data_IF_712075272326
#
_entry.id   IF_712075272326
#
_cell.length_a   1.000
_cell.length_b   1.000
_cell.length_c   1.000
_cell.angle_alpha   90.00
_cell.angle_beta   90.00
_cell.angle_gamma   90.00
#
_symmetry.space_group_name_H-M   'P 1'
#
loop_
_entity.id
_entity.type
_entity.pdbx_description
1 polymer ?
#
# COMPACT_ATOMS: atom_id res chain seq x y z
N UNK A 1 5.87 17.74 17.55
CA UNK A 1 4.69 17.90 16.69
C UNK A 1 4.55 15.92 16.14
N UNK A 2 3.77 15.66 16.79
CA UNK A 2 3.46 14.64 16.10
C UNK A 2 2.35 15.01 15.13
N UNK A 3 3.29 15.09 13.52
CA UNK A 3 2.29 15.39 13.12
C UNK A 3 1.76 14.20 12.05
N UNK A 4 0.90 13.23 12.62
CA UNK A 4 0.55 12.02 12.08
C UNK A 4 -0.90 12.15 12.36
N UNK A 5 -2.05 11.79 11.48
CA UNK A 5 -3.61 12.08 11.99
C UNK A 5 -4.00 9.99 12.20
N UNK A 6 -2.92 8.99 12.86
CA UNK A 6 -3.27 7.98 13.12
C UNK A 6 -4.39 7.22 13.17
N UNK A 7 -5.04 7.56 11.83
CA UNK A 7 -6.54 6.76 11.50
C UNK A 7 -6.44 5.55 11.53
N UNK A 8 -5.57 4.59 11.07
CA UNK A 8 -5.39 3.35 11.46
C UNK A 8 -5.41 3.08 12.75
N UNK A 9 -5.42 3.72 13.95
CA UNK A 9 -5.29 3.83 15.14
C UNK A 9 -6.77 2.84 15.38
N UNK A 10 -7.81 2.88 14.82
CA UNK A 10 -8.57 1.66 15.72
C UNK A 10 -8.87 0.52 15.06
N UNK A 11 -7.74 -0.07 14.14
CA UNK A 11 -7.14 -1.36 13.81
C UNK A 11 -6.51 -1.93 14.13
N UNK A 12 -5.41 -1.22 14.83
CA UNK A 12 -4.54 -1.42 15.95
C UNK A 12 -5.18 -1.85 17.16
N UNK A 13 -5.52 -1.22 17.94
CA UNK A 13 -7.06 -0.84 18.64
C UNK A 13 -7.52 -2.20 18.47
N UNK A 14 -8.16 -2.63 17.83
CA UNK A 14 -9.23 -3.99 17.95
C UNK A 14 -8.46 -5.16 17.97
N UNK A 15 -6.88 -5.24 17.11
CA UNK A 15 -6.00 -6.15 17.56
C UNK A 15 -5.06 -6.65 18.22
N UNK A 16 -4.48 -5.28 19.28
CA UNK A 16 -4.41 -5.64 20.52
C UNK A 16 -5.26 -5.57 21.88
N UNK A 17 -6.58 -5.37 21.50
CA UNK A 17 -8.08 -6.04 22.60
C UNK A 17 -7.77 -7.26 22.11
N UNK A 18 -7.94 -7.99 21.11
CA UNK A 18 -7.96 -9.31 21.00
C UNK A 18 -6.49 -9.94 21.44
N UNK A 19 -5.69 -8.94 21.94
CA UNK A 19 -4.51 -10.26 22.45
C UNK A 19 -3.53 -10.55 21.37
N UNK A 20 -3.63 -9.88 19.95
CA UNK A 20 -2.44 -10.23 19.32
C UNK A 20 -0.90 -8.73 19.38
N UNK A 21 -0.51 -9.75 19.19
CA UNK A 21 0.80 -8.89 18.51
C UNK A 21 1.03 -8.04 17.64
N UNK A 22 1.45 -6.69 17.25
CA UNK A 22 1.22 -5.55 16.17
C UNK A 22 2.49 -5.35 15.87
N UNK A 23 3.38 -5.50 14.77
CA UNK A 23 4.00 -5.15 14.49
C UNK A 23 4.07 -4.10 12.93
N UNK A 24 4.16 -2.90 12.85
CA UNK A 24 4.03 -1.74 12.01
C UNK A 24 5.15 -1.15 11.54
N UNK A 25 5.64 -1.62 10.07
CA UNK A 25 6.53 -1.06 9.51
C UNK A 25 6.82 0.90 9.35
N UNK A 26 8.06 1.06 9.35
CA UNK A 26 8.25 2.38 8.74
C UNK A 26 7.83 2.32 6.95
N UNK A 27 8.23 1.14 6.31
CA UNK A 27 8.66 1.05 5.31
C UNK A 27 10.36 1.79 4.61
N UNK A 28 10.77 1.25 3.70
CA UNK A 28 12.26 1.89 3.50
C UNK A 28 11.78 3.67 2.98
N UNK A 29 12.89 4.42 3.89
CA UNK A 29 13.24 5.36 2.94
C UNK A 29 12.49 6.46 3.95
N UNK A 30 11.56 5.97 5.46
CA UNK A 30 11.23 7.07 6.07
C UNK A 30 11.96 7.21 7.21
N UNK A 31 12.70 8.20 7.51
CA UNK A 31 13.77 8.96 7.70
C UNK A 31 14.46 10.15 7.78
N UNK A 32 14.48 11.36 8.44
CA UNK A 32 14.73 12.40 8.35
C UNK A 32 16.44 13.15 7.51
N UNK A 33 16.54 11.37 7.18
CA UNK A 33 17.96 12.02 6.00
C UNK A 33 17.54 11.35 4.85
N UNK A 34 16.21 10.42 4.69
CA UNK A 34 16.34 9.99 3.52
C UNK A 34 15.10 10.12 2.86
N UNK A 35 14.47 9.80 1.26
CA UNK A 35 13.20 9.68 0.62
C UNK A 35 13.19 8.54 0.54
N UNK A 36 11.41 8.85 0.91
CA UNK A 36 10.57 7.56 1.26
C UNK A 36 10.45 6.94 -0.46
N UNK A 37 10.75 5.23 -0.46
CA UNK A 37 10.08 4.55 -1.65
C UNK A 37 8.90 4.69 -1.53
N UNK A 38 8.20 5.95 -1.47
CA UNK A 38 6.70 5.47 -1.98
C UNK A 38 6.00 4.65 -2.57
N UNK A 39 5.01 3.82 -2.37
CA UNK A 39 4.34 3.19 -3.02
C UNK A 39 4.83 1.85 -3.91
N UNK A 40 5.85 2.07 -3.44
CA UNK A 40 7.03 0.85 -4.30
C UNK A 40 7.01 -0.47 -3.92
N UNK A 41 6.33 -1.38 -4.50
CA UNK A 41 6.01 -2.89 -4.50
C UNK A 41 7.19 -3.95 -3.72
N UNK A 42 8.28 -3.44 -4.73
CA UNK A 42 9.62 -4.29 -4.50
C UNK A 42 10.27 -3.74 -3.04
N UNK A 43 9.91 -2.74 -2.05
CA UNK A 43 10.57 -2.53 -1.07
C UNK A 43 9.32 -2.54 0.02
N UNK A 44 7.92 -2.20 -0.16
CA UNK A 44 7.14 -2.32 1.10
C UNK A 44 6.38 -3.64 1.34
N UNK A 45 7.06 -4.81 0.22
CA UNK A 45 5.98 -5.81 0.15
C UNK A 45 7.45 -6.63 1.59
N UNK A 46 8.90 -6.59 1.18
CA UNK A 46 10.15 -6.60 2.27
C UNK A 46 9.99 -6.49 3.36
N UNK A 47 9.66 -4.88 3.70
CA UNK A 47 9.33 -4.07 4.39
C UNK A 47 8.52 -4.72 5.47
N UNK A 48 7.22 -5.00 5.20
CA UNK A 48 5.63 -5.54 6.17
C UNK A 48 6.67 -6.98 6.79
N UNK A 49 7.60 -7.77 5.88
CA UNK A 49 7.80 -9.55 5.80
C UNK A 49 9.00 -9.16 7.00
N UNK A 50 9.78 -8.48 6.51
CA UNK A 50 10.98 -8.18 7.48
C UNK A 50 10.48 -7.82 9.04
N UNK A 51 9.53 -6.60 8.83
CA UNK A 51 9.16 -6.39 10.48
C UNK A 51 8.45 -7.25 11.62
N UNK A 52 7.92 -8.40 10.69
CA UNK A 52 6.99 -9.94 11.64
C UNK A 52 8.84 -10.48 11.77
N UNK A 53 9.81 -10.57 10.63
CA UNK A 53 11.12 -11.49 11.74
C UNK A 53 11.78 -10.49 12.61
N UNK A 54 11.69 -9.36 12.28
CA UNK A 54 12.42 -8.45 13.95
C UNK A 54 11.59 -8.50 15.05
N UNK A 55 10.12 -8.52 14.79
CA UNK A 55 9.29 -8.68 15.77
C UNK A 55 9.79 -9.97 16.28
N UNK A 56 9.58 -10.89 15.59
CA UNK A 56 9.92 -12.24 16.21
C UNK A 56 11.30 -13.17 17.01
N UNK A 57 12.23 -12.05 16.34
CA UNK A 57 13.60 -12.35 17.03
C UNK A 57 13.69 -11.53 17.92
N UNK A 58 13.27 -10.46 17.95
CA UNK A 58 13.18 -9.49 19.48
C UNK A 58 12.56 -10.47 20.74
N UNK A 59 13.70 -10.35 22.02
CA UNK A 59 13.43 -11.59 22.92
C UNK A 59 12.85 -11.29 23.58
N UNK A 60 12.81 -9.80 23.79
CA UNK A 60 11.32 -9.25 24.69
C UNK A 60 9.78 -9.35 23.97
N UNK A 61 9.48 -9.90 22.93
CA UNK A 61 8.06 -9.99 22.20
C UNK A 61 7.62 -11.09 22.96
N UNK A 62 8.85 -12.42 23.10
CA UNK A 62 8.17 -13.71 23.37
C UNK A 62 6.92 -14.27 22.23
N UNK A 63 7.70 -14.27 21.05
CA UNK A 63 7.03 -14.63 19.85
C UNK A 63 7.37 -15.51 19.66
N UNK A 64 6.68 -16.77 18.97
CA UNK A 64 7.40 -18.05 18.64
C UNK A 64 7.63 -18.19 16.75
N UNK A 65 8.59 -18.33 16.12
CA UNK A 65 8.86 -18.09 15.45
C UNK A 65 7.64 -19.15 14.45
N UNK A 66 7.12 -19.95 14.64
CA UNK A 66 5.65 -20.22 14.12
C UNK A 66 4.49 -19.94 14.82
N UNK A 67 4.83 -18.59 14.80
CA UNK A 67 3.33 -17.77 15.43
C UNK A 67 2.61 -17.51 13.87
N UNK A 68 1.38 -17.89 14.26
CA UNK A 68 0.23 -17.36 12.73
C UNK A 68 0.60 -16.21 12.47
N UNK A 69 0.51 -15.45 11.39
CA UNK A 69 1.02 -14.49 10.59
C UNK A 69 -0.36 -13.73 10.27
N UNK A 70 -0.70 -12.72 10.06
CA UNK A 70 -1.58 -12.00 8.57
C UNK A 70 -0.77 -10.68 8.62
N UNK A 71 -1.10 -10.12 7.25
CA UNK A 71 -0.60 -8.91 6.92
C UNK A 71 -1.83 -8.12 7.16
N UNK A 72 -1.87 -6.74 7.02
CA UNK A 72 -3.03 -6.27 6.78
C UNK A 72 -2.66 -4.51 6.83
N UNK A 73 -3.71 -3.98 5.98
CA UNK A 73 -3.29 -2.55 5.22
C UNK A 73 -4.19 -2.09 4.61
N UNK A 74 -4.10 -0.53 5.02
CA UNK A 74 -5.20 0.26 4.15
C UNK A 74 -4.41 1.29 2.79
N UNK A 75 -5.03 1.48 1.82
CA UNK A 75 -4.86 2.63 0.74
C UNK A 75 -2.91 2.08 0.64
N UNK A 76 -1.91 2.92 1.04
CA UNK A 76 -0.24 2.52 0.83
C UNK A 76 -0.47 1.25 1.27
N UNK A 77 -0.50 1.26 2.52
CA UNK A 77 -0.27 0.24 3.63
C UNK A 77 -1.29 -1.32 2.61
N UNK A 78 -2.58 -1.23 2.23
CA UNK A 78 -3.07 -2.26 2.01
C UNK A 78 -2.24 -2.99 0.20
N UNK A 79 -1.50 -2.16 -0.26
CA UNK A 79 -0.46 -2.18 -1.14
C UNK A 79 0.94 -3.22 -0.53
N UNK A 80 1.25 -2.41 0.33
CA UNK A 80 2.35 -3.04 1.24
C UNK A 80 2.17 -4.64 1.57
N UNK A 81 0.87 -5.09 2.15
CA UNK A 81 0.18 -5.99 2.77
C UNK A 81 -0.11 -7.25 1.50
N UNK A 82 -0.32 -6.43 0.47
CA UNK A 82 -0.84 -7.14 -0.76
C UNK A 82 0.75 -8.01 -1.34
N UNK A 83 1.42 -6.94 -1.65
CA UNK A 83 3.00 -7.55 -2.07
C UNK A 83 3.70 -8.18 -0.91
N UNK A 84 3.49 -7.60 0.53
CA UNK A 84 3.91 -9.05 1.24
C UNK A 84 3.63 -10.08 0.90
N UNK A 85 2.15 -10.26 0.95
CA UNK A 85 1.16 -11.37 0.44
C UNK A 85 1.60 -12.05 -0.84
N UNK A 86 2.09 -11.38 -1.89
CA UNK A 86 2.69 -12.15 -3.33
C UNK A 86 4.12 -12.37 -3.35
N UNK A 87 4.92 -11.95 -2.53
CA UNK A 87 6.71 -12.08 -2.06
C UNK A 87 6.70 -13.11 -1.27
N UNK A 88 5.79 -13.72 -0.14
CA UNK A 88 6.42 -14.22 0.97
C UNK A 88 6.35 -15.48 0.53
N UNK A 89 6.23 -16.18 -0.17
CA UNK A 89 6.09 -17.73 -1.11
C UNK A 89 8.01 -17.76 -1.20
N UNK A 90 8.32 -16.86 -2.10
CA UNK A 90 9.87 -16.89 -2.20
C UNK A 90 10.76 -15.79 -1.08
N UNK A 91 10.06 -15.11 -0.94
CA UNK A 91 10.79 -14.34 0.10
C UNK A 91 11.21 -14.43 1.44
N UNK A 92 9.71 -15.13 2.19
CA UNK A 92 9.92 -16.16 3.31
C UNK A 92 8.57 -16.78 3.59
N UNK A 93 9.32 -17.84 3.17
CA UNK A 93 8.54 -18.81 3.46
C UNK A 93 8.56 -19.76 4.55
N UNK A 94 9.07 -19.15 5.60
CA UNK A 94 8.88 -20.26 6.60
C UNK A 94 8.14 -19.10 7.83
N UNK A 95 7.32 -18.29 7.20
CA UNK A 95 6.32 -17.73 7.73
C UNK A 95 5.31 -18.15 7.79
N UNK A 96 4.66 -18.35 8.70
CA UNK A 96 3.11 -18.74 9.26
C UNK A 96 2.02 -17.81 9.31
N UNK A 97 1.98 -17.47 7.50
CA UNK A 97 0.89 -16.61 7.07
C UNK A 97 -0.47 -16.98 7.03
N UNK A 98 -1.13 -16.96 7.88
CA UNK A 98 -2.79 -16.81 7.58
C UNK A 98 -3.58 -16.73 6.90
N UNK A 99 -3.42 -15.15 6.38
CA UNK A 99 -3.93 -14.56 5.53
C UNK A 99 -3.70 -12.91 5.44
N UNK A 100 -4.12 -12.39 4.23
CA UNK A 100 -3.77 -11.30 3.76
C UNK A 100 -5.17 -10.15 4.17
N UNK A 101 -5.25 -9.31 4.91
CA UNK A 101 -5.96 -8.01 4.88
C UNK A 101 -6.02 -7.00 3.73
N UNK A 102 -6.71 -6.53 3.12
CA UNK A 102 -5.84 -5.16 2.41
C UNK A 102 -7.52 -4.36 1.86
N UNK A 103 -7.22 -2.91 2.28
CA UNK A 103 -8.02 -2.07 1.72
C UNK A 103 -7.80 -0.98 1.08
N UNK A 104 -8.24 -0.57 -0.19
CA UNK A 104 -7.95 0.73 -0.37
C UNK A 104 -6.89 0.78 -1.56
N UNK A 105 -6.73 -1.02 -2.32
CA UNK A 105 -5.49 -1.18 -2.82
C UNK A 105 -4.87 -0.38 -4.18
N UNK A 106 -3.86 0.17 -4.14
CA UNK A 106 -3.36 0.40 -5.27
C UNK A 106 -2.72 -0.34 -5.91
N UNK A 107 -3.52 -1.48 -6.82
CA UNK A 107 -2.80 -2.41 -7.38
C UNK A 107 -2.28 -2.03 -8.72
N UNK A 108 -2.53 -0.96 -9.57
CA UNK A 108 -1.93 -0.62 -10.69
C UNK A 108 -1.71 0.87 -10.80
N UNK A 109 -0.66 1.01 -10.49
CA UNK A 109 -0.42 2.59 -10.12
C UNK A 109 -0.32 3.57 -11.63
N UNK A 110 -0.32 2.91 -12.62
CA UNK A 110 -0.70 4.04 -14.16
C UNK A 110 -2.15 4.11 -14.26
N UNK A 111 -3.03 2.92 -13.28
CA UNK A 111 -4.38 3.68 -13.76
C UNK A 111 -4.80 4.16 -12.53
N UNK A 112 -3.93 3.98 -11.31
CA UNK A 112 -4.49 5.46 -10.27
C UNK A 112 -4.09 6.37 -10.38
N UNK A 113 -2.79 6.56 -11.42
CA UNK A 113 -2.45 8.00 -11.40
C UNK A 113 -3.13 8.65 -12.78
N UNK A 114 -3.64 7.74 -13.48
CA UNK A 114 -5.13 8.62 -14.65
C UNK A 114 -6.36 8.90 -13.83
N UNK A 115 -6.21 9.03 -11.92
CA UNK A 115 -7.72 9.18 -11.40
C UNK A 115 -7.04 10.17 -10.24
N UNK A 116 -5.89 10.59 -10.34
CA UNK A 116 -4.78 11.41 -9.53
C UNK A 116 -4.76 12.89 -10.52
N UNK A 117 -4.49 12.15 -11.48
CA UNK A 117 -4.00 13.67 -12.75
C UNK A 117 -4.63 14.91 -12.99
N UNK A 118 -4.76 15.98 -12.37
CA UNK A 118 -5.80 17.29 -12.32
C UNK A 118 -6.95 17.15 -11.60
N UNK A 119 -7.02 16.39 -10.27
CA UNK A 119 -7.59 15.89 -9.54
C UNK A 119 -7.15 15.65 -7.84
N UNK A 120 -8.25 15.77 -6.91
CA UNK A 120 -7.90 15.90 -5.99
C UNK A 120 -6.81 15.46 -5.01
N UNK A 121 -6.48 14.62 -5.31
CA UNK A 121 -5.19 13.87 -5.06
C UNK A 121 -3.75 13.74 -6.28
N UNK A 122 -3.62 14.56 -6.76
CA UNK A 122 -2.23 15.15 -7.62
C UNK A 122 -1.57 14.83 -6.50
N UNK A 123 -1.08 15.51 -5.25
CA UNK A 123 -0.20 15.28 -4.30
C UNK A 123 0.25 13.64 -4.27
N UNK A 124 -0.39 12.82 -4.63
CA UNK A 124 0.36 11.12 -4.34
C UNK A 124 0.91 10.69 -5.47
N UNK A 125 0.02 11.56 -6.25
CA UNK A 125 0.84 10.80 -7.90
C UNK A 125 2.36 11.64 -7.50
N UNK A 126 2.58 12.76 -7.63
CA UNK A 126 3.17 13.34 -8.07
C UNK A 126 4.26 13.07 -6.22
N UNK A 127 4.30 12.35 -5.32
CA UNK A 127 4.68 12.29 -4.89
C UNK A 127 5.16 10.40 -4.92
N UNK A 128 4.21 9.44 -5.26
CA UNK A 128 4.55 8.32 -6.01
C UNK A 128 6.16 8.19 -7.37
N UNK A 129 5.96 9.48 -8.14
CA UNK A 129 7.23 9.79 -8.70
C UNK A 129 8.19 9.92 -7.84
N UNK A 130 8.43 10.52 -7.24
CA UNK A 130 9.50 10.84 -6.27
C UNK A 130 9.63 9.42 -5.57
N UNK A 131 8.53 8.81 -5.00
CA UNK A 131 8.86 7.27 -4.33
C UNK A 131 9.52 6.63 -5.59
N UNK A 132 9.73 6.49 -6.41
CA UNK A 132 9.67 5.02 -7.36
C UNK A 132 11.06 6.12 -7.79
N UNK A 133 11.27 6.77 -8.02
CA UNK A 133 12.94 7.26 -8.53
C UNK A 133 13.87 7.34 -7.90
N UNK A 134 12.91 7.46 -6.13
CA UNK A 134 13.82 6.79 -4.89
C UNK A 134 15.00 5.91 -4.93
N UNK A 135 13.52 4.71 -5.32
CA UNK A 135 13.62 2.87 -5.16
C UNK A 135 14.79 2.91 -6.86
N UNK A 136 14.26 3.45 -7.63
CA UNK A 136 14.82 3.15 -8.93
C UNK A 136 15.64 4.91 -9.72
N UNK A 137 16.66 5.21 -9.10
CA UNK A 137 17.17 5.79 -9.36
C UNK A 137 18.09 6.42 -10.84
N UNK A 138 17.41 5.50 -11.88
CA UNK A 138 17.68 5.03 -12.89
C UNK A 138 16.64 6.00 -13.63
N UNK A 139 15.37 6.04 -13.48
CA UNK A 139 14.23 7.06 -13.58
C UNK A 139 14.62 8.38 -13.99
N UNK A 140 15.43 9.36 -13.28
CA UNK A 140 16.27 10.30 -13.55
C UNK A 140 15.12 11.47 -13.42
N UNK A 141 13.98 11.60 -12.41
CA UNK A 141 12.81 12.68 -12.41
C UNK A 141 13.23 13.82 -12.74
N UNK A 142 14.21 14.44 -11.72
CA UNK A 142 14.54 15.78 -12.04
C UNK A 142 15.15 16.20 -13.74
N UNK A 143 15.34 15.29 -14.47
CA UNK A 143 15.52 15.51 -16.11
C UNK A 143 14.32 15.91 -16.45
N UNK A 144 13.03 15.59 -16.00
CA UNK A 144 11.52 15.47 -16.81
C UNK A 144 11.06 17.28 -15.88
N UNK A 145 11.61 17.50 -14.81
CA UNK A 145 10.60 18.88 -14.05
C UNK A 145 11.51 19.81 -15.11
N UNK A 146 10.15 20.86 -14.69
CA UNK A 146 10.05 22.00 -14.63
C UNK A 146 11.02 23.02 -13.96
N UNK A 147 11.33 24.33 -13.35
CA UNK A 147 11.73 25.29 -12.44
C UNK A 147 10.79 24.97 -11.31
N UNK A 148 8.99 25.45 -11.83
CA UNK A 148 8.10 24.70 -10.67
C UNK A 148 8.55 23.03 -9.99
N UNK A 149 8.76 22.41 -11.08
CA UNK A 149 8.31 20.90 -10.37
C UNK A 149 9.77 20.96 -9.52
N UNK A 150 10.71 20.95 -9.58
CA UNK A 150 12.06 21.34 -9.21
C UNK A 150 12.12 21.78 -7.83
N UNK A 151 11.71 22.80 -7.74
CA UNK A 151 11.35 23.77 -6.39
C UNK A 151 10.61 22.93 -5.26
N UNK A 152 8.90 22.63 -6.14
CA UNK A 152 7.99 22.04 -5.11
C UNK A 152 8.29 20.34 -4.71
N UNK A 153 8.72 19.73 -5.32
CA UNK A 153 8.74 18.22 -5.10
C UNK A 153 10.10 18.65 -4.55
N UNK A 154 10.74 19.40 -4.21
CA UNK A 154 12.27 19.49 -3.24
C UNK A 154 11.72 19.98 -1.65
N UNK A 155 10.78 20.64 -1.72
CA UNK A 155 9.67 21.03 -0.56
C UNK A 155 9.01 20.04 -0.05
N UNK A 156 8.24 19.23 -1.07
CA UNK A 156 7.51 17.71 -0.86
C UNK A 156 8.29 16.59 -0.14
N UNK A 157 9.82 17.10 -0.55
CA UNK A 157 10.58 15.47 0.17
C UNK A 157 10.86 15.89 1.37
N UNK A 158 10.71 16.88 1.47
CA UNK A 158 11.27 17.65 3.00
C UNK A 158 9.84 17.79 3.97
N UNK A 159 8.90 18.38 3.82
CA UNK A 159 8.05 18.84 4.60
C UNK A 159 6.49 18.33 4.56
N UNK A 160 6.09 17.64 3.26
CA UNK A 160 4.96 16.68 2.64
C UNK A 160 4.72 15.72 3.70
N UNK A 161 3.86 15.87 4.74
CA UNK A 161 2.36 14.43 4.87
C UNK A 161 1.16 14.93 4.01
N UNK A 162 0.24 13.10 4.48
CA UNK A 162 -0.43 13.33 3.73
C UNK A 162 -1.36 14.61 3.36
N UNK A 163 -1.85 15.31 4.82
CA UNK A 163 -2.47 16.15 4.43
C UNK A 163 -2.02 17.66 3.69
N UNK A 164 -0.93 17.83 3.35
CA UNK A 164 0.28 18.80 2.88
C UNK A 164 -0.28 18.53 1.16
N UNK A 165 0.17 16.91 1.30
CA UNK A 165 0.02 16.70 -0.44
C UNK A 165 -1.39 16.98 -0.97
N UNK A 166 -2.53 16.73 0.22
CA UNK A 166 -4.14 17.39 -0.07
C UNK A 166 -4.17 18.40 -0.78
N UNK A 167 -3.70 19.54 0.65
CA UNK A 167 -3.84 20.92 0.37
C UNK A 167 -2.92 21.69 -0.85
N UNK A 168 -1.55 21.39 -0.98
CA UNK A 168 -1.20 22.20 -1.65
C UNK A 168 -1.17 21.56 -3.38
N UNK A 169 -1.31 20.38 -3.49
CA UNK A 169 -1.57 19.53 -4.05
C UNK A 169 -2.50 19.58 -5.22
N UNK A 170 -3.86 19.60 -4.91
CA UNK A 170 -5.25 19.89 -4.72
C UNK A 170 -5.34 19.75 -6.81
N UNK A 171 -5.84 19.17 -7.38
CA UNK A 171 -6.28 19.72 -8.40
C UNK A 171 -5.94 20.07 -9.45
N UNK A 172 -3.85 19.96 -9.52
CA UNK A 172 -2.86 20.28 -10.33
C UNK A 172 -2.55 19.23 -10.64
N UNK A 173 -1.99 19.38 -12.43
CA UNK A 173 -1.17 18.26 -13.47
C UNK A 173 0.14 17.56 -13.39
N UNK A 174 0.33 16.78 -14.02
CA UNK A 174 1.67 16.33 -14.06
C UNK A 174 2.30 17.65 -15.09
N UNK A 175 1.42 17.71 -16.34
CA UNK A 175 2.24 19.12 -17.39
C UNK A 175 2.18 20.45 -16.27
N UNK A 176 2.19 20.45 -15.32
CA UNK A 176 2.10 22.15 -14.85
C UNK A 176 3.87 22.10 -14.10
N UNK A 177 4.23 20.85 -13.65
CA UNK A 177 5.66 20.88 -13.14
C UNK A 177 6.37 19.66 -13.88
N UNK A 178 6.60 19.21 -15.11
CA UNK A 178 7.38 18.89 -15.94
C UNK A 178 7.40 19.11 -17.48
N UNK A 179 8.48 19.19 -17.95
CA UNK A 179 8.69 19.73 -19.47
C UNK A 179 8.20 18.65 -20.69
N UNK A 180 8.19 17.49 -19.45
CA UNK A 180 7.66 16.15 -20.53
C UNK A 180 7.11 15.57 -19.40
N UNK A 181 6.22 14.58 -20.18
CA UNK A 181 5.61 13.64 -19.05
C UNK A 181 6.74 12.19 -18.42
N UNK A 182 7.02 11.90 -17.34
CA UNK A 182 8.25 10.64 -17.08
C UNK A 182 7.24 9.62 -17.02
N UNK A 183 5.84 9.31 -16.96
CA UNK A 183 4.92 8.15 -17.15
C UNK A 183 4.73 7.75 -18.70
N UNK A 184 5.03 8.46 -19.76
CA UNK A 184 4.95 8.23 -21.09
C UNK A 184 6.18 7.31 -21.54
N UNK A 185 7.10 7.52 -20.93
CA UNK A 185 8.77 6.82 -21.17
C UNK A 185 8.33 5.47 -21.13
N UNK A 186 9.62 4.52 -21.94
CA UNK A 186 9.60 3.17 -21.52
C UNK A 186 9.92 2.37 -20.37
N UNK A 187 11.09 3.05 -20.00
CA UNK A 187 11.63 3.33 -18.50
C UNK A 187 10.61 3.26 -17.63
N UNK A 188 9.95 4.36 -17.23
CA UNK A 188 9.40 4.58 -16.00
C UNK A 188 7.59 3.43 -16.40
N UNK A 189 7.32 3.19 -17.55
CA UNK A 189 6.51 1.91 -17.95
C UNK A 189 7.09 0.52 -17.50
N UNK A 190 8.49 0.68 -17.84
CA UNK A 190 8.88 -0.53 -17.02
C UNK A 190 8.97 -0.86 -15.54
N UNK A 191 9.22 0.12 -14.94
CA UNK A 191 9.15 0.47 -13.35
C UNK A 191 7.64 0.41 -12.99
N UNK A 192 6.97 0.66 -13.72
CA UNK A 192 5.34 0.69 -13.20
C UNK A 192 4.54 -1.08 -13.54
N UNK A 193 5.05 -1.61 -14.38
CA UNK A 193 4.93 -2.62 -14.64
C UNK A 193 5.79 -3.75 -13.70
N UNK A 194 6.78 -3.12 -13.07
CA UNK A 194 7.49 -4.18 -12.17
C UNK A 194 6.65 -3.85 -10.98
N UNK A 195 6.09 -3.02 -10.54
CA UNK A 195 5.33 -2.91 -9.12
C UNK A 195 3.63 -2.76 -9.29
N UNK A 196 3.43 -3.56 -10.43
CA UNK A 196 1.99 -4.06 -10.74
C UNK A 196 1.54 -5.53 -9.76
N UNK A 197 0.29 -5.06 -9.03
CA UNK A 197 0.09 -6.77 -8.23
C UNK A 197 -0.41 -7.35 -9.54
N UNK A 198 -0.49 -8.75 -8.81
CA UNK A 198 -1.61 -9.89 -9.54
C UNK A 198 -0.41 -11.21 -10.38
N UNK A 199 0.83 -10.83 -10.10
CA UNK A 199 1.93 -11.60 -10.92
C UNK A 199 2.33 -12.62 -10.45
N UNK A 200 2.22 -12.90 -8.93
CA UNK A 200 2.73 -13.47 -8.10
C UNK A 200 1.72 -13.58 -7.11
N UNK A 201 0.55 -14.76 -7.19
CA UNK A 201 -0.99 -14.31 -6.41
C UNK A 201 -0.48 -15.24 -4.77
N UNK A 202 -0.96 -14.55 -4.07
CA UNK A 202 -0.34 -14.60 -2.35
C UNK A 202 -1.23 -16.43 -2.31
N UNK A 203 -0.61 -17.63 -1.63
CA UNK A 203 -0.75 -18.78 -1.12
C UNK A 203 -1.84 -19.03 -0.06
N UNK A 204 -2.80 -17.86 0.32
CA UNK A 204 -3.00 -18.13 1.52
C UNK A 204 -4.13 -17.16 0.88
N UNK A 205 -5.37 -17.17 2.08
CA UNK A 205 -6.54 -16.40 1.65
C UNK A 205 -6.54 -15.17 1.68
N UNK A 206 -7.25 -14.22 0.90
CA UNK A 206 -7.59 -12.73 1.21
C UNK A 206 -8.45 -12.47 1.70
N UNK A 207 -8.67 -11.06 2.05
CA UNK A 207 -9.52 -10.34 2.67
C UNK A 207 -9.08 -9.11 1.48
N UNK A 208 -10.12 -8.58 0.61
CA UNK A 208 -9.93 -7.79 -0.34
C UNK A 208 -11.16 -6.36 -0.06
N UNK A 209 -11.04 -5.32 0.38
CA UNK A 209 -12.16 -4.40 0.39
C UNK A 209 -11.43 -2.46 0.08
N UNK A 210 -12.70 -2.21 -0.63
CA UNK A 210 -12.80 -1.14 -1.24
C UNK A 210 -13.88 0.03 -0.83
N UNK A 211 -13.77 1.07 -0.71
CA UNK A 211 -14.53 2.27 -1.24
C UNK A 211 -15.55 2.16 -2.28
N UNK A 212 -16.56 2.62 -2.38
CA UNK A 212 -17.52 2.04 -3.87
C UNK A 212 -17.46 3.45 -4.59
N UNK A 213 -17.03 4.67 -3.83
CA UNK A 213 -16.82 5.95 -4.27
C UNK A 213 -15.45 6.66 -3.85
N UNK A 214 -14.03 5.68 -4.03
CA UNK A 214 -12.68 6.18 -4.05
C UNK A 214 -12.41 6.99 -4.94
N UNK A 215 -12.21 7.97 -4.32
CA UNK A 215 -11.82 9.53 -5.39
C UNK A 215 -9.97 9.74 -5.50
N UNK A 216 -9.03 8.74 -4.63
CA UNK A 216 -8.25 8.53 -4.53
C UNK A 216 -7.08 7.43 -5.01
N UNK A 217 -7.39 6.52 -4.89
CA UNK A 217 -7.45 5.31 -5.35
C UNK A 217 -8.46 3.94 -6.19
N UNK A 218 -8.69 4.83 -7.33
CA UNK A 218 -9.80 4.03 -8.29
C UNK A 218 -10.36 2.91 -8.25
N UNK A 219 -11.70 2.42 -7.83
CA UNK A 219 -11.88 1.18 -7.63
C UNK A 219 -11.60 0.02 -8.81
N UNK A 220 -11.81 -0.19 -10.32
CA UNK A 220 -11.99 -0.67 -11.18
C UNK A 220 -10.47 -1.07 -11.53
N UNK A 221 -9.19 -0.48 -10.81
CA UNK A 221 -8.17 -1.59 -10.74
C UNK A 221 -7.81 -2.51 -9.60
N UNK A 222 -8.61 -2.23 -8.94
CA UNK A 222 -8.81 -3.14 -7.60
C UNK A 222 -9.89 -4.15 -7.61
N UNK A 223 -10.50 -4.02 -8.81
CA UNK A 223 -11.47 -5.43 -9.25
C UNK A 223 -10.74 -6.40 -10.41
N UNK A 224 -9.66 -5.54 -10.96
CA UNK A 224 -9.05 -6.32 -11.88
C UNK A 224 -8.26 -7.32 -11.42
N UNK A 225 -7.94 -6.77 -9.68
CA UNK A 225 -6.71 -7.19 -9.35
C UNK A 225 -7.50 -8.62 -8.66
N UNK A 226 -8.50 -8.37 -8.11
CA UNK A 226 -9.50 -9.37 -7.87
C UNK A 226 -9.77 -10.49 -8.73
N UNK A 227 -10.63 -9.47 -9.92
CA UNK A 227 -10.18 -10.97 -10.43
C UNK A 227 -9.22 -12.25 -11.48
N UNK A 228 -7.69 -11.11 -11.17
CA UNK A 228 -6.74 -11.99 -11.39
C UNK A 228 -6.33 -13.18 -10.86
N UNK A 229 -6.51 -12.61 -9.17
CA UNK A 229 -6.63 -13.74 -8.09
C UNK A 229 -7.45 -14.60 -8.47
N UNK A 230 -8.76 -14.30 -8.50
CA UNK A 230 -9.84 -15.30 -8.72
C UNK A 230 -9.56 -16.78 -9.97
N UNK A 231 -9.16 -16.44 -11.10
CA UNK A 231 -8.38 -16.45 -12.22
C UNK A 231 -7.23 -17.30 -11.67
N UNK A 232 -6.40 -16.79 -10.76
CA UNK A 232 -5.08 -17.84 -10.17
C UNK A 232 -5.46 -18.84 -9.24
N UNK A 233 -6.84 -19.20 -8.42
CA UNK A 233 -7.49 -19.80 -7.71
C UNK A 233 -7.18 -19.08 -6.25
N UNK A 234 -6.65 -18.24 -6.01
CA UNK A 234 -6.45 -17.30 -4.56
C UNK A 234 -8.00 -17.60 -4.01
N UNK A 235 -8.14 -18.21 -2.33
CA UNK A 235 -9.19 -18.01 -1.52
C UNK A 235 -9.46 -16.42 -1.11
N UNK A 236 -9.98 -15.91 -1.88
CA UNK A 236 -10.02 -14.16 -1.90
C UNK A 236 -12.31 -14.03 -1.51
N UNK A 237 -12.01 -13.04 -0.47
CA UNK A 237 -13.46 -12.42 -0.24
C UNK A 237 -13.01 -10.73 -1.00
N UNK A 238 -13.71 -10.28 -1.44
CA UNK A 238 -13.96 -8.67 -1.93
C UNK A 238 -15.10 -8.43 -1.60
N UNK A 239 -15.02 -7.24 -0.86
CA UNK A 239 -16.30 -6.63 -0.45
C UNK A 239 -16.20 -5.00 -0.60
N UNK A 240 -16.95 -4.34 -1.52
CA UNK A 240 -16.93 -2.92 -1.40
C UNK A 240 -18.22 -2.53 -0.21
N UNK A 241 -17.50 -0.96 0.47
CA UNK A 241 -18.38 -0.48 0.93
C UNK A 241 -19.05 1.10 0.52
N UNK A 242 -20.27 1.49 1.06
CA UNK A 242 -20.16 2.82 0.20
C UNK A 242 -20.00 4.10 1.51
N UNK A 243 -18.41 4.14 1.19
CA UNK A 243 -17.81 5.43 1.75
C UNK A 243 -16.91 6.19 0.30
N UNK A 244 -16.06 7.18 0.57
CA UNK A 244 -14.79 7.75 -0.07
C UNK A 244 -13.61 7.11 0.17
N UNK A 245 -12.30 7.45 -0.12
CA UNK A 245 -10.96 6.74 0.45
C UNK A 245 -10.63 6.96 1.83
N UNK A 246 -10.93 8.31 2.80
CA UNK A 246 -10.40 8.57 3.77
C UNK A 246 -11.44 7.46 4.52
N UNK A 247 -12.73 7.32 4.65
CA UNK A 247 -13.55 6.88 5.84
C UNK A 247 -13.64 5.32 5.35
N UNK A 248 -13.47 4.70 4.06
CA UNK A 248 -13.33 3.19 3.58
C UNK A 248 -11.90 2.34 4.80
N UNK A 249 -11.70 3.03 5.58
CA UNK A 249 -10.52 2.16 6.48
C UNK A 249 -11.74 2.07 7.94
N UNK A 250 -12.46 3.14 7.94
CA UNK A 250 -13.47 2.56 9.23
C UNK A 250 -14.73 1.80 8.89
N UNK A 251 -15.13 1.68 7.12
CA UNK A 251 -16.27 1.20 7.18
C UNK A 251 -15.69 -0.24 6.89
N UNK A 252 -14.70 -0.95 6.48
CA UNK A 252 -14.38 -2.19 6.53
C UNK A 252 -13.76 -2.52 7.66
N UNK A 253 -13.56 -1.73 8.60
CA UNK A 253 -12.42 -2.37 10.02
C UNK A 253 -13.09 -3.32 10.52
N UNK A 254 -14.40 -3.34 11.12
CA UNK A 254 -15.25 -4.40 12.03
C UNK A 254 -14.90 -5.71 11.00
N UNK A 255 -15.81 -6.06 9.74
CA UNK A 255 -15.28 -7.10 8.81
C UNK A 255 -13.85 -7.99 8.66
N UNK A 256 -13.26 -6.57 8.51
CA UNK A 256 -11.52 -6.96 8.21
C UNK A 256 -10.72 -7.54 9.91
N UNK A 257 -11.43 -6.96 11.24
CA UNK A 257 -11.02 -7.42 12.49
C UNK A 257 -11.90 -8.77 12.31
N UNK A 258 -12.99 -8.99 12.06
CA UNK A 258 -13.34 -10.18 12.39
C UNK A 258 -13.53 -11.53 11.05
N UNK A 259 -12.61 -11.03 10.09
CA UNK A 259 -11.91 -11.70 9.50
C UNK A 259 -10.60 -12.49 9.97
N UNK A 260 -9.66 -11.52 10.71
CA UNK A 260 -8.52 -11.65 11.21
C UNK A 260 -8.75 -12.87 11.99
N UNK A 261 -9.39 -12.42 13.14
CA UNK A 261 -9.88 -13.35 13.98
C UNK A 261 -10.41 -14.75 13.50
N UNK A 262 -11.45 -14.71 12.46
CA UNK A 262 -11.58 -16.03 11.95
C UNK A 262 -10.14 -17.11 11.74
N UNK A 263 -9.28 -16.11 10.72
CA UNK A 263 -7.90 -16.85 10.71
C UNK A 263 -7.11 -17.69 11.64
N UNK A 264 -7.00 -16.60 13.11
CA UNK A 264 -6.21 -16.98 14.08
C UNK A 264 -7.25 -18.19 14.95
N UNK A 265 -8.22 -18.52 14.39
CA UNK A 265 -8.96 -19.45 15.35
C UNK A 265 -9.48 -20.44 14.53
N UNK A 266 -8.85 -20.61 13.17
CA UNK A 266 -8.78 -21.91 12.58
C UNK A 266 -10.23 -22.24 11.44
N UNK A 267 -11.20 -20.87 11.47
CA UNK A 267 -12.13 -21.05 10.84
C UNK A 267 -11.83 -20.82 9.63
N UNK A 268 -12.82 -21.63 8.46
CA UNK A 268 -12.48 -21.69 6.98
C UNK A 268 -13.05 -20.18 6.43
N UNK A 269 -11.85 -19.53 5.87
CA UNK A 269 -11.96 -18.21 4.88
C UNK A 269 -13.44 -18.28 3.93
N UNK A 270 -14.10 -17.65 4.24
CA UNK A 270 -15.33 -16.81 2.86
C UNK A 270 -14.01 -17.06 1.42
N UNK A 271 -14.81 -16.59 0.70
CA UNK A 271 -14.89 -16.69 -0.87
C UNK A 271 -15.81 -16.14 -1.50
N UNK A 272 -15.66 -15.26 -2.43
CA UNK A 272 -16.14 -15.07 -3.83
C UNK A 272 -15.67 -15.36 -4.83
N UNK A 273 -14.01 -15.58 -5.21
CA UNK A 273 -14.37 -16.43 -6.40
C UNK A 273 -14.70 -17.40 -6.26
#
# INVERSE_FOLDING_TARGET
>A
MERGTLYDQPAINDSLSSGYAVAVTDYEGYSPTTVPTYITGQSMGPAVIDSVRAAQNLPSTRLAKGAKVIFQGYSQGGGGAMWAGEKQPSYAPELNLVGVVAGGIPADLTEVAKGLDGYIGFGFLAFAAVGLDAAYPDLKLDSFLNDTGRQQLADAKKNACVAELLLNYSFKKISDYTTSNPLDTPQWQARLAQNKLGANPPRVPVFQYHASTDEIVNTPQAETLHRTYCAAGVREQWKTYISDHATGILAGNADAHQWIVNRFTGTPAPANC
#
